data_IF_364104310532
#
_entry.id   IF_364104310532
#
_cell.length_a   1.000
_cell.length_b   1.000
_cell.length_c   1.000
_cell.angle_alpha   90.00
_cell.angle_beta   90.00
_cell.angle_gamma   90.00
#
_symmetry.space_group_name_H-M   'P 1'
#
loop_
_entity.id
_entity.type
_entity.pdbx_description
1 polymer ?
#
# COMPACT_ATOMS: atom_id res chain seq x y z
N UNK A 1 -7.74 0.82 10.74
CA UNK A 1 -9.23 1.32 10.54
C UNK A 1 -8.76 3.26 10.78
N UNK A 2 -9.38 4.08 9.85
CA UNK A 2 -9.46 5.53 10.39
C UNK A 2 -10.14 5.89 11.51
N UNK A 3 -9.82 7.06 12.30
CA UNK A 3 -10.17 7.26 13.38
C UNK A 3 -10.52 9.08 12.98
N UNK A 4 -10.27 9.31 11.73
CA UNK A 4 -10.57 10.66 11.25
C UNK A 4 -12.46 10.72 11.14
N UNK A 5 -12.60 11.49 11.59
CA UNK A 5 -14.23 11.93 11.57
C UNK A 5 -14.93 12.24 10.34
N UNK A 6 -14.12 12.49 9.20
CA UNK A 6 -15.05 13.00 7.95
C UNK A 6 -14.76 14.48 7.67
N UNK A 7 -14.72 15.49 8.70
CA UNK A 7 -14.84 16.87 8.52
C UNK A 7 -13.59 17.75 8.59
N UNK A 8 -13.18 18.38 7.43
CA UNK A 8 -12.12 19.05 6.92
C UNK A 8 -12.45 20.57 7.61
N UNK A 9 -11.54 20.69 9.15
CA UNK A 9 -11.87 22.14 9.92
C UNK A 9 -11.77 23.56 8.96
N UNK A 10 -10.82 23.33 8.04
CA UNK A 10 -10.44 24.23 7.13
C UNK A 10 -11.91 24.53 6.33
N UNK A 11 -12.14 23.67 5.37
CA UNK A 11 -12.92 23.73 4.44
C UNK A 11 -14.63 23.36 5.15
N UNK A 12 -15.64 24.27 6.13
CA UNK A 12 -16.66 23.96 6.81
C UNK A 12 -17.67 23.79 5.27
N UNK A 13 -18.72 22.20 5.14
CA UNK A 13 -19.70 22.51 4.63
C UNK A 13 -19.09 20.93 3.71
N UNK A 14 -17.51 20.27 3.97
CA UNK A 14 -17.30 18.95 3.30
C UNK A 14 -16.98 17.82 4.18
N UNK A 15 -17.10 16.78 3.80
CA UNK A 15 -17.03 15.54 4.17
C UNK A 15 -16.35 14.95 3.31
N UNK A 16 -15.40 13.78 3.94
CA UNK A 16 -14.38 12.73 3.46
C UNK A 16 -14.10 11.65 4.02
N UNK A 17 -14.49 10.53 3.62
CA UNK A 17 -14.36 9.06 4.16
C UNK A 17 -14.98 9.03 4.94
N UNK A 18 -15.96 9.75 5.06
CA UNK A 18 -17.23 9.56 6.48
C UNK A 18 -18.57 10.01 5.74
N UNK A 19 -19.80 9.22 6.00
CA UNK A 19 -21.02 9.26 5.34
C UNK A 19 -22.15 9.72 6.53
N UNK A 20 -22.28 9.53 7.53
CA UNK A 20 -22.51 9.22 9.05
C UNK A 20 -22.63 10.52 9.88
N UNK A 21 -23.86 10.77 10.89
CA UNK A 21 -23.36 11.49 12.16
C UNK A 21 -23.82 12.94 11.45
N UNK A 22 -22.65 13.79 12.34
CA UNK A 22 -22.45 14.82 12.03
C UNK A 22 -21.90 15.54 10.29
N UNK A 23 -21.56 14.24 9.94
CA UNK A 23 -21.21 14.15 8.22
C UNK A 23 -22.46 14.40 7.23
N UNK A 24 -23.69 14.59 8.07
CA UNK A 24 -24.96 14.03 7.17
C UNK A 24 -25.12 15.76 6.88
N UNK A 25 -24.88 16.94 7.32
CA UNK A 25 -24.57 18.02 6.89
C UNK A 25 -23.84 18.88 5.73
N UNK A 26 -23.27 18.16 5.52
CA UNK A 26 -21.97 18.30 4.56
C UNK A 26 -22.94 18.14 2.88
N UNK A 27 -22.10 19.44 2.20
CA UNK A 27 -22.70 20.20 0.81
C UNK A 27 -21.76 19.45 -0.45
N UNK A 28 -20.68 18.73 -0.08
CA UNK A 28 -19.90 18.07 -0.92
C UNK A 28 -19.27 16.60 0.01
N UNK A 29 -18.91 15.84 -0.89
CA UNK A 29 -18.22 14.51 -0.32
C UNK A 29 -17.36 14.10 -0.73
N UNK A 30 -16.52 13.13 -0.27
CA UNK A 30 -15.20 13.26 -1.46
C UNK A 30 -15.22 11.40 -0.51
N UNK A 31 -14.72 10.86 -1.71
CA UNK A 31 -14.11 9.10 -1.43
C UNK A 31 -12.54 8.89 -2.05
N UNK A 32 -11.73 9.17 -0.74
CA UNK A 32 -10.42 8.33 -1.13
C UNK A 32 -10.41 7.38 -2.07
N UNK A 33 -11.08 6.38 -1.58
CA UNK A 33 -10.98 5.17 -1.98
C UNK A 33 -12.03 4.09 -2.08
N UNK A 34 -11.89 3.13 -2.43
CA UNK A 34 -13.17 1.98 -1.88
C UNK A 34 -13.11 0.85 -0.85
N UNK A 35 -12.40 1.56 0.83
CA UNK A 35 -12.24 0.32 1.70
C UNK A 35 -13.48 0.61 2.59
N UNK A 36 -13.74 -0.44 3.32
CA UNK A 36 -15.26 -0.30 4.07
C UNK A 36 -15.14 0.72 5.53
N UNK A 37 -13.83 0.83 6.08
CA UNK A 37 -13.88 1.71 6.76
C UNK A 37 -13.97 3.46 6.63
N UNK A 38 -13.51 3.47 5.15
CA UNK A 38 -13.57 4.98 4.76
C UNK A 38 -14.75 5.00 3.69
N UNK A 39 -15.70 4.15 4.20
CA UNK A 39 -17.40 3.76 3.42
C UNK A 39 -18.11 3.86 4.41
N UNK A 40 -17.96 4.21 5.70
CA UNK A 40 -18.57 4.03 6.88
C UNK A 40 -20.00 5.56 6.41
N UNK A 41 -21.58 4.46 6.33
CA UNK A 41 -22.39 5.46 6.22
C UNK A 41 -22.61 5.57 4.85
N UNK A 42 -22.06 5.22 3.89
CA UNK A 42 -22.09 5.46 2.83
C UNK A 42 -23.42 4.60 1.99
N UNK A 43 -23.60 2.94 2.26
CA UNK A 43 -24.48 2.30 2.55
C UNK A 43 -26.22 2.80 2.92
N UNK A 44 -26.26 3.57 3.78
CA UNK A 44 -27.47 3.73 4.43
C UNK A 44 -28.46 4.62 3.46
N UNK A 45 -29.91 4.13 3.58
CA UNK A 45 -30.87 5.36 2.87
C UNK A 45 -30.86 6.88 2.87
N UNK A 46 -30.30 6.69 4.64
CA UNK A 46 -30.50 8.46 5.23
C UNK A 46 -29.85 9.16 4.15
N UNK A 47 -28.56 8.76 3.81
CA UNK A 47 -27.10 9.40 3.44
C UNK A 47 -27.48 9.39 2.13
N UNK A 48 -27.82 8.10 1.41
CA UNK A 48 -28.30 8.69 -0.38
C UNK A 48 -29.83 9.55 -0.55
N UNK A 49 -30.58 9.11 0.56
CA UNK A 49 -31.87 10.00 0.37
C UNK A 49 -31.27 11.67 0.31
N UNK A 50 -30.83 11.78 1.05
CA UNK A 50 -29.93 13.24 1.53
C UNK A 50 -28.84 14.15 0.33
N UNK A 51 -28.47 12.76 -0.22
CA UNK A 51 -27.59 13.20 -1.77
C UNK A 51 -28.55 13.66 -2.43
N UNK A 52 -29.86 12.76 -2.89
CA UNK A 52 -30.57 13.03 -3.93
C UNK A 52 -31.42 14.69 -3.55
N UNK A 53 -32.01 14.41 -2.40
CA UNK A 53 -32.91 15.44 -1.77
C UNK A 53 -32.15 16.74 -1.87
N UNK A 54 -31.35 16.90 -1.44
CA UNK A 54 -30.22 18.28 -1.58
C UNK A 54 -29.72 18.49 -2.96
N UNK A 55 -29.57 17.56 -4.03
CA UNK A 55 -28.80 17.43 -4.97
C UNK A 55 -27.22 17.99 -4.68
N UNK A 56 -27.04 16.80 -3.93
CA UNK A 56 -25.19 17.00 -3.29
C UNK A 56 -24.74 16.03 -3.79
N UNK A 57 -23.01 15.73 -4.42
CA UNK A 57 -21.93 14.85 -4.76
C UNK A 57 -21.39 14.51 -3.63
N UNK A 58 -20.65 12.98 -4.49
CA UNK A 58 -19.73 12.42 -4.19
C UNK A 58 -18.79 12.68 -5.26
N UNK A 59 -17.73 13.44 -4.53
CA UNK A 59 -16.30 13.31 -6.17
C UNK A 59 -15.11 12.30 -5.44
N UNK A 60 -14.68 11.98 -6.29
CA UNK A 60 -14.13 10.39 -6.71
C UNK A 60 -13.20 10.32 -7.80
N UNK A 61 -12.30 9.06 -7.61
CA UNK A 61 -11.49 9.27 -8.86
C UNK A 61 -12.45 7.84 -9.69
N UNK A 62 -11.98 7.93 -11.14
CA UNK A 62 -12.42 7.25 -12.07
C UNK A 62 -13.09 5.53 -11.40
N UNK A 63 -11.85 5.47 -11.69
CA UNK A 63 -11.79 3.85 -10.54
C UNK A 63 -12.73 3.78 -9.39
N UNK A 64 -12.56 4.24 -8.53
CA UNK A 64 -13.71 4.35 -7.47
C UNK A 64 -15.33 4.29 -7.77
N UNK A 65 -15.28 5.92 -8.84
CA UNK A 65 -16.61 5.80 -9.28
C UNK A 65 -17.51 4.51 -10.11
N UNK A 66 -16.22 3.54 -11.02
CA UNK A 66 -16.56 2.77 -11.77
C UNK A 66 -16.85 1.48 -10.72
N UNK A 67 -16.66 1.55 -9.70
CA UNK A 67 -16.74 0.75 -8.40
C UNK A 67 -18.28 0.62 -7.69
N UNK A 68 -18.45 2.28 -6.75
CA UNK A 68 -19.37 3.11 -6.63
C UNK A 68 -20.71 2.35 -7.11
N UNK A 69 -20.60 3.08 -8.86
CA UNK A 69 -21.91 3.08 -9.66
C UNK A 69 -22.36 1.31 -9.41
N UNK A 70 -21.72 0.07 -9.56
CA UNK A 70 -22.02 -1.16 -9.65
C UNK A 70 -22.78 -1.43 -8.25
N UNK A 71 -21.95 -0.68 -6.89
CA UNK A 71 -22.47 -1.15 -5.80
C UNK A 71 -23.57 -0.63 -5.38
N UNK A 72 -23.91 0.72 -6.05
CA UNK A 72 -25.08 1.68 -5.17
C UNK A 72 -25.47 2.65 -6.90
N UNK A 73 -25.95 1.68 -8.02
CA UNK A 73 -26.07 2.16 -9.03
C UNK A 73 -27.80 3.11 -8.67
N UNK A 74 -28.36 3.30 -7.87
CA UNK A 74 -29.44 4.32 -7.83
C UNK A 74 -28.66 5.66 -7.31
N UNK A 75 -27.40 6.27 -7.08
CA UNK A 75 -26.41 7.06 -6.21
C UNK A 75 -25.79 7.78 -7.74
N UNK A 76 -25.59 7.20 -8.90
CA UNK A 76 -24.79 7.14 -9.94
C UNK A 76 -24.90 8.21 -10.25
N UNK A 77 -25.78 9.19 -10.46
CA UNK A 77 -26.01 10.83 -11.08
C UNK A 77 -25.52 11.94 -9.69
N UNK A 78 -25.34 11.08 -8.61
CA UNK A 78 -24.81 12.28 -7.67
C UNK A 78 -23.22 11.60 -7.02
N UNK A 79 -22.78 10.66 -8.26
CA UNK A 79 -21.14 10.49 -8.19
C UNK A 79 -20.45 11.67 -8.97
N UNK A 80 -19.83 12.09 -9.02
CA UNK A 80 -18.92 12.54 -9.88
C UNK A 80 -17.10 12.21 -10.06
N UNK A 81 -17.02 12.33 -10.74
CA UNK A 81 -15.37 11.63 -11.37
C UNK A 81 -14.35 12.68 -10.96
N UNK A 82 -13.09 12.63 -10.82
CA UNK A 82 -12.27 14.20 -11.12
C UNK A 82 -11.27 13.36 -11.93
N UNK A 83 -10.80 14.24 -12.65
CA UNK A 83 -9.07 13.63 -13.51
C UNK A 83 -8.13 13.69 -12.28
N UNK A 84 -7.91 13.20 -12.72
CA UNK A 84 -6.19 13.06 -11.55
C UNK A 84 -5.04 14.03 -12.35
N UNK A 85 -4.66 14.62 -11.31
CA UNK A 85 -3.98 15.87 -10.99
C UNK A 85 -4.31 17.27 -11.69
N UNK A 86 -5.62 17.43 -12.17
CA UNK A 86 -6.49 18.28 -12.68
C UNK A 86 -7.63 19.09 -11.49
N UNK A 87 -7.37 20.29 -11.58
CA UNK A 87 -7.91 20.87 -10.63
C UNK A 87 -9.36 20.87 -10.96
N UNK A 88 -10.40 20.85 -9.80
CA UNK A 88 -11.85 20.98 -10.54
C UNK A 88 -12.35 21.94 -9.18
N UNK A 89 -13.42 22.70 -9.61
CA UNK A 89 -13.86 23.85 -8.82
C UNK A 89 -15.20 23.26 -8.30
N UNK A 90 -15.24 23.04 -7.04
CA UNK A 90 -16.23 22.68 -5.99
C UNK A 90 -17.04 23.71 -5.71
N UNK A 91 -18.45 23.76 -5.93
CA UNK A 91 -19.35 24.97 -5.28
C UNK A 91 -19.67 24.73 -3.92
N UNK A 92 -19.53 25.90 -2.99
CA UNK A 92 -20.00 25.22 -1.88
C UNK A 92 -21.09 26.91 -1.90
N UNK A 93 -22.43 26.76 -0.63
CA UNK A 93 -23.11 28.10 -0.59
C UNK A 93 -22.37 29.15 -0.53
N UNK A 94 -21.18 29.40 -0.03
CA UNK A 94 -20.59 30.71 0.28
C UNK A 94 -19.24 30.51 -0.13
N UNK A 95 -18.90 29.99 -0.42
CA UNK A 95 -17.38 29.51 -1.08
C UNK A 95 -17.48 28.50 -2.55
N UNK A 96 -16.12 28.30 -2.91
CA UNK A 96 -15.43 27.35 -3.57
C UNK A 96 -14.54 27.18 -3.55
N UNK A 97 -14.05 25.90 -3.28
CA UNK A 97 -13.02 24.85 -2.98
C UNK A 97 -12.50 24.60 -4.41
N UNK A 98 -11.31 24.40 -4.92
CA UNK A 98 -10.48 24.30 -6.25
C UNK A 98 -9.78 22.66 -5.53
N UNK A 99 -10.46 21.45 -6.40
CA UNK A 99 -9.94 19.95 -5.55
C UNK A 99 -9.21 19.34 -6.58
N UNK A 100 -7.45 19.19 -6.23
CA UNK A 100 -7.25 17.49 -7.42
C UNK A 100 -6.46 16.61 -6.71
N UNK A 101 -7.03 15.37 -7.29
CA UNK A 101 -6.98 14.06 -6.67
C UNK A 101 -5.63 13.69 -7.13
N UNK A 102 -4.90 13.60 -6.43
CA UNK A 102 -3.41 12.89 -6.66
C UNK A 102 -3.37 11.31 -6.68
N UNK A 103 -2.50 10.51 -7.46
CA UNK A 103 -2.69 9.02 -6.70
C UNK A 103 -2.40 8.87 -5.54
N UNK A 104 -3.10 8.06 -4.98
CA UNK A 104 -1.84 7.83 -3.12
C UNK A 104 -1.30 6.84 -3.06
N UNK A 105 -1.07 5.68 -4.31
CA UNK A 105 -0.35 4.61 -4.13
C UNK A 105 -0.82 3.17 -3.67
N UNK A 106 -1.85 3.45 -2.37
CA UNK A 106 -2.88 2.30 -1.86
C UNK A 106 -3.14 1.12 -2.66
N UNK A 107 -4.23 1.49 -3.27
CA UNK A 107 -4.88 0.59 -4.31
C UNK A 107 -5.32 1.05 -5.02
N UNK A 108 -5.84 0.33 -6.50
CA UNK A 108 -6.42 0.83 -7.57
C UNK A 108 -7.68 2.29 -7.43
N UNK A 109 -7.67 3.04 -7.67
CA UNK A 109 -8.25 4.34 -7.80
C UNK A 109 -7.98 4.96 -6.48
N UNK A 110 -7.30 5.07 -5.66
CA UNK A 110 -6.71 5.59 -4.25
C UNK A 110 -5.86 6.87 -4.61
N UNK A 111 -6.95 7.64 -4.23
CA UNK A 111 -6.58 9.26 -4.69
C UNK A 111 -6.17 10.25 -2.55
N UNK A 112 -4.85 10.78 -2.36
CA UNK A 112 -4.91 11.85 -1.94
C UNK A 112 -5.54 13.07 -2.44
N UNK A 113 -6.91 14.42 -1.57
CA UNK A 113 -7.18 15.18 -2.32
C UNK A 113 -6.36 16.56 -1.71
N UNK A 114 -6.05 17.31 -3.08
CA UNK A 114 -5.06 18.42 -2.79
C UNK A 114 -6.15 19.53 -2.62
N UNK A 115 -6.77 19.94 -1.44
CA UNK A 115 -7.66 21.46 -1.84
C UNK A 115 -6.92 22.83 -2.19
N UNK A 116 -7.60 23.35 -2.57
CA UNK A 116 -7.08 25.44 -2.80
C UNK A 116 -8.13 25.83 -2.32
N UNK A 117 -7.98 26.71 -1.57
CA UNK A 117 -8.75 27.58 -1.04
C UNK A 117 -8.14 29.09 -0.45
N UNK A 118 -7.91 30.01 0.69
CA UNK A 118 -7.35 30.58 1.09
C UNK A 118 -6.31 30.07 1.54
N UNK A 119 -6.03 28.62 2.17
CA UNK A 119 -5.57 27.78 2.46
C UNK A 119 -5.35 26.77 1.45
N UNK A 120 -4.10 25.81 1.34
CA UNK A 120 -4.09 24.84 1.12
C UNK A 120 -4.13 23.62 1.65
N UNK A 121 -4.76 22.70 1.74
CA UNK A 121 -4.97 20.82 2.63
C UNK A 121 -4.91 20.21 1.68
N UNK A 122 -4.12 19.64 2.21
CA UNK A 122 -3.54 17.80 1.63
C UNK A 122 -4.50 16.92 2.56
N UNK A 123 -5.39 16.37 1.82
CA UNK A 123 -6.01 14.47 3.02
C UNK A 123 -4.89 13.70 2.08
N UNK A 124 -4.68 13.38 2.72
CA UNK A 124 -3.85 11.54 1.88
C UNK A 124 -4.48 10.64 1.83
N UNK A 125 -6.23 10.14 2.64
CA UNK A 125 -6.53 9.16 2.44
C UNK A 125 -5.80 8.19 3.30
N UNK A 126 -5.99 6.98 2.43
CA UNK A 126 -4.32 5.60 2.85
C UNK A 126 -3.74 6.32 1.74
N UNK A 127 -2.06 5.91 2.11
CA UNK A 127 -1.33 6.03 1.14
C UNK A 127 -0.04 5.34 1.43
N UNK A 128 1.08 5.10 0.37
CA UNK A 128 2.04 4.86 0.42
C UNK A 128 2.92 5.12 -1.07
N UNK A 129 3.65 5.88 -0.90
CA UNK A 129 4.55 6.49 -1.73
C UNK A 129 5.78 6.82 -1.39
N UNK A 130 6.72 6.56 -2.37
CA UNK A 130 8.29 7.62 -1.56
C UNK A 130 8.19 8.77 -2.06
N UNK A 131 9.15 9.67 -1.00
CA UNK A 131 9.79 10.46 -1.42
C UNK A 131 9.80 11.21 -2.60
N UNK A 132 10.58 10.73 -3.58
CA UNK A 132 10.89 10.53 -5.40
C UNK A 132 9.72 10.75 -5.83
N UNK A 133 8.53 9.87 -5.76
CA UNK A 133 7.17 10.15 -6.32
C UNK A 133 6.35 11.49 -5.95
N UNK A 134 6.54 11.76 -4.56
CA UNK A 134 5.96 12.54 -4.22
C UNK A 134 6.49 14.23 -4.87
N UNK A 135 7.89 13.99 -5.07
CA UNK A 135 8.75 15.46 -5.45
C UNK A 135 8.05 15.61 -6.70
N UNK A 136 7.47 14.58 -7.58
CA UNK A 136 7.15 14.85 -9.29
C UNK A 136 5.90 14.74 -9.52
N UNK A 137 5.12 15.14 -7.99
CA UNK A 137 3.63 15.25 -8.25
C UNK A 137 3.38 16.84 -8.80
N UNK A 138 3.48 17.22 -10.12
CA UNK A 138 3.12 18.57 -10.27
C UNK A 138 2.10 19.50 -9.68
N UNK A 139 1.23 18.80 -9.32
CA UNK A 139 0.14 19.28 -8.32
C UNK A 139 0.65 20.19 -7.09
N UNK A 140 1.71 19.97 -6.43
CA UNK A 140 2.26 19.92 -5.72
C UNK A 140 2.85 21.56 -5.65
N UNK A 141 3.46 21.81 -6.85
CA UNK A 141 4.23 23.01 -7.53
C UNK A 141 3.18 24.04 -7.68
N UNK A 142 3.62 25.61 -7.67
CA UNK A 142 2.64 26.58 -8.24
C UNK A 142 3.17 26.87 -9.82
N UNK A 143 2.71 28.11 -10.80
CA UNK A 143 3.28 28.26 -11.92
C UNK A 143 4.50 28.37 -12.27
N UNK A 144 4.96 28.74 -11.27
CA UNK A 144 6.82 29.12 -10.99
C UNK A 144 7.52 27.78 -10.69
N UNK A 145 6.99 26.87 -10.53
CA UNK A 145 7.55 25.50 -10.24
C UNK A 145 8.29 25.68 -8.63
N UNK A 146 7.77 26.40 -7.67
CA UNK A 146 7.79 27.08 -6.52
C UNK A 146 7.03 25.48 -6.24
N UNK A 147 7.21 24.74 -4.66
CA UNK A 147 6.26 24.23 -3.47
C UNK A 147 5.45 25.00 -3.08
N UNK A 148 4.18 24.68 -3.39
CA UNK A 148 3.06 25.57 -2.25
C UNK A 148 3.52 25.23 -0.71
N UNK A 149 2.58 26.12 -0.06
CA UNK A 149 2.93 26.17 0.94
C UNK A 149 1.71 25.35 1.28
N UNK A 150 2.00 24.28 1.88
CA UNK A 150 0.48 23.87 2.78
C UNK A 150 0.40 23.79 4.11
N UNK A 151 -1.26 23.79 4.00
CA UNK A 151 -1.69 24.60 5.88
C UNK A 151 -1.21 23.48 6.55
N UNK A 152 -2.44 22.40 5.91
CA UNK A 152 -2.60 21.45 7.11
C UNK A 152 -2.55 20.20 6.27
N UNK A 153 -1.52 19.24 7.05
CA UNK A 153 -1.94 17.89 5.91
C UNK A 153 -2.46 17.19 6.87
N UNK A 154 -3.56 16.14 6.32
CA UNK A 154 -4.65 15.12 7.23
C UNK A 154 -4.03 13.88 6.80
N UNK A 155 -2.92 12.87 7.81
CA UNK A 155 -2.26 12.17 7.22
C UNK A 155 -2.08 10.90 7.20
N UNK A 156 -2.48 9.96 6.79
CA UNK A 156 -2.44 8.43 6.99
C UNK A 156 -0.99 8.19 8.35
N UNK A 157 -1.57 7.67 9.28
CA UNK A 157 -0.69 7.58 10.39
C UNK A 157 -0.79 6.10 10.71
N UNK A 158 -0.97 5.15 9.97
CA UNK A 158 -1.31 3.77 10.26
C UNK A 158 -0.04 2.87 10.59
N UNK A 159 1.22 3.24 10.27
CA UNK A 159 2.47 2.93 11.19
C UNK A 159 3.53 4.04 10.98
N UNK A 160 3.14 5.23 11.52
CA UNK A 160 3.57 6.49 12.02
C UNK A 160 4.28 6.28 13.33
N UNK A 161 4.83 5.11 13.51
CA UNK A 161 5.77 4.66 14.76
C UNK A 161 6.80 4.06 14.53
N UNK A 162 8.06 4.66 15.31
CA UNK A 162 9.52 4.48 14.94
C UNK A 162 9.48 2.85 14.91
N UNK A 163 8.89 2.22 15.83
CA UNK A 163 8.16 0.29 15.42
C UNK A 163 8.51 0.18 14.02
N UNK A 164 8.36 0.68 13.37
CA UNK A 164 8.04 0.56 11.72
C UNK A 164 8.42 1.87 10.92
N UNK A 165 9.92 2.06 11.49
CA UNK A 165 11.26 3.13 10.72
C UNK A 165 10.80 2.55 8.70
N UNK A 166 11.00 1.72 8.50
CA UNK A 166 11.41 1.58 7.18
C UNK A 166 10.24 -0.06 6.83
N UNK A 167 9.96 0.38 5.67
CA UNK A 167 9.67 -1.18 4.90
C UNK A 167 10.35 -1.33 3.67
N UNK A 168 10.29 -3.17 3.07
CA UNK A 168 10.54 -3.14 1.96
C UNK A 168 10.07 -2.10 0.99
N UNK A 169 10.52 -1.89 -0.42
CA UNK A 169 9.80 -1.61 -1.57
C UNK A 169 8.86 -2.58 -2.01
N UNK A 170 7.70 -2.21 -2.49
CA UNK A 170 6.42 -3.09 -2.91
C UNK A 170 6.85 -3.91 -4.00
N UNK A 171 8.10 -3.57 -4.59
CA UNK A 171 8.40 -4.07 -5.97
C UNK A 171 9.41 -5.67 -5.01
N UNK A 172 10.42 -5.13 -4.02
CA UNK A 172 10.88 -6.49 -3.45
C UNK A 172 9.94 -7.34 -2.58
N UNK A 173 9.19 -6.78 -2.13
CA UNK A 173 7.76 -7.81 -1.52
C UNK A 173 7.03 -8.63 -2.45
N UNK A 174 7.32 -7.91 -3.98
CA UNK A 174 6.59 -8.90 -4.56
C UNK A 174 7.14 -9.68 -5.72
N UNK A 175 7.94 -9.46 -5.81
CA UNK A 175 9.21 -10.28 -5.98
C UNK A 175 9.51 -11.68 -5.65
N UNK A 176 9.95 -11.53 -4.31
CA UNK A 176 9.85 -12.28 -3.22
C UNK A 176 8.59 -13.07 -2.79
N UNK A 177 7.50 -12.63 -3.04
CA UNK A 177 6.27 -13.36 -2.92
C UNK A 177 6.43 -14.32 -4.15
N UNK A 178 6.15 -13.56 -5.53
CA UNK A 178 6.17 -14.30 -6.67
C UNK A 178 7.50 -15.61 -6.92
N UNK A 179 8.87 -15.29 -6.36
CA UNK A 179 9.47 -16.08 -6.31
C UNK A 179 9.57 -17.60 -5.31
N UNK A 180 8.74 -17.41 -4.15
CA UNK A 180 8.21 -18.27 -3.58
C UNK A 180 7.26 -18.61 -4.10
N UNK A 181 6.07 -18.78 -4.67
CA UNK A 181 5.12 -19.16 -5.59
C UNK A 181 5.67 -20.02 -6.39
N UNK A 182 6.70 -19.13 -7.12
CA UNK A 182 7.25 -20.23 -8.89
C UNK A 182 8.06 -21.57 -8.14
N UNK A 183 8.66 -21.10 -7.29
CA UNK A 183 9.82 -22.15 -6.66
C UNK A 183 8.47 -23.18 -6.04
N UNK A 184 7.40 -23.25 -5.48
CA UNK A 184 6.69 -24.24 -5.25
C UNK A 184 5.96 -25.03 -6.18
N UNK A 185 5.35 -24.08 -7.02
CA UNK A 185 5.05 -24.33 -8.24
C UNK A 185 5.54 -25.14 -9.57
N UNK A 186 6.61 -24.93 -9.26
CA UNK A 186 7.84 -26.08 -10.65
C UNK A 186 8.20 -27.31 -10.21
N UNK A 187 7.98 -27.45 -8.60
CA UNK A 187 8.10 -28.65 -7.88
C UNK A 187 7.42 -29.78 -8.72
N UNK A 188 6.01 -29.55 -8.95
CA UNK A 188 5.34 -30.65 -9.44
C UNK A 188 3.54 -29.99 -9.52
N UNK A 189 2.82 -30.72 -10.07
CA UNK A 189 0.97 -30.24 -10.98
C UNK A 189 0.33 -30.22 -8.90
N UNK A 190 1.26 -31.31 -8.16
CA UNK A 190 0.63 -31.14 -6.49
C UNK A 190 1.24 -30.66 -5.64
N UNK A 191 1.74 -29.37 -6.11
CA UNK A 191 2.20 -28.15 -5.02
C UNK A 191 1.02 -27.11 -5.61
N UNK A 192 0.66 -26.95 -4.33
CA UNK A 192 -0.23 -25.28 -4.11
C UNK A 192 0.27 -24.37 -3.66
N UNK A 193 -0.21 -23.33 -3.39
CA UNK A 193 0.16 -21.78 -2.88
C UNK A 193 -1.25 -21.44 -1.71
N UNK A 194 -1.05 -21.74 -0.60
CA UNK A 194 -2.27 -21.00 0.18
C UNK A 194 -1.66 -19.41 0.79
N UNK A 195 -2.05 -18.40 -0.60
CA UNK A 195 -1.54 -17.13 -0.07
C UNK A 195 -3.00 -16.75 0.99
N UNK A 196 -2.22 -15.92 2.07
CA UNK A 196 -3.02 -15.35 3.00
C UNK A 196 -2.87 -14.04 3.38
N UNK A 197 -3.75 -13.07 3.13
CA UNK A 197 -3.65 -11.67 3.55
C UNK A 197 -4.14 -11.46 4.95
N UNK A 198 -3.82 -9.85 5.59
CA UNK A 198 -3.42 -9.68 6.85
C UNK A 198 -4.93 -8.83 7.01
N UNK A 199 -5.37 -8.33 5.64
CA UNK A 199 -6.38 -7.95 5.88
C UNK A 199 -7.26 -8.30 4.58
N UNK A 200 -8.48 -7.37 3.85
CA UNK A 200 -9.75 -8.00 3.52
C UNK A 200 -8.88 -6.95 2.36
N UNK A 201 -8.72 -6.46 2.14
CA UNK A 201 -8.38 -5.53 0.74
C UNK A 201 -6.91 -4.99 0.69
N UNK A 202 -6.64 -4.22 0.02
CA UNK A 202 -5.26 -3.59 0.01
C UNK A 202 -4.16 -4.68 -1.33
N UNK A 203 -4.47 -6.14 -1.28
CA UNK A 203 -3.86 -6.65 -1.81
C UNK A 203 -4.17 -6.88 -3.77
N UNK A 204 -4.73 -5.99 -4.08
CA UNK A 204 -5.28 -5.75 -5.19
C UNK A 204 -4.13 -5.78 -6.24
N UNK A 205 -3.11 -5.07 -5.74
CA UNK A 205 -1.63 -5.28 -6.14
C UNK A 205 -1.00 -6.24 -6.77
N UNK A 206 -0.97 -6.61 -5.57
CA UNK A 206 -0.48 -8.44 -5.51
C UNK A 206 -1.05 -9.11 -6.35
N UNK A 207 -2.05 -9.18 -6.35
CA UNK A 207 -3.25 -10.41 -6.90
C UNK A 207 -3.18 -10.47 -8.66
N UNK A 208 -2.82 -8.91 -9.01
CA UNK A 208 -2.50 -8.23 -10.48
C UNK A 208 -1.18 -8.63 -10.81
N UNK A 209 -0.38 -8.52 -10.06
CA UNK A 209 0.97 -9.15 -10.65
C UNK A 209 1.17 -10.77 -10.60
N UNK A 210 0.72 -11.58 -9.60
CA UNK A 210 0.95 -12.77 -9.42
C UNK A 210 0.42 -13.50 -10.52
N UNK A 211 -1.00 -12.81 -11.22
CA UNK A 211 -1.24 -12.86 -12.82
C UNK A 211 -1.11 -12.84 -13.67
N UNK A 212 -0.09 -11.60 -13.74
CA UNK A 212 0.83 -11.46 -14.89
C UNK A 212 1.89 -12.02 -15.17
N UNK A 213 2.42 -12.18 -13.62
CA UNK A 213 3.68 -13.06 -13.66
C UNK A 213 3.63 -14.77 -13.59
N UNK A 214 3.30 -15.31 -13.34
CA UNK A 214 2.14 -16.60 -13.46
C UNK A 214 1.48 -17.08 -14.27
N UNK A 215 1.11 -16.39 -14.97
CA UNK A 215 0.03 -16.39 -15.81
C UNK A 215 -0.81 -17.52 -15.63
N UNK A 216 -1.42 -17.05 -13.99
CA UNK A 216 -2.47 -17.98 -13.54
C UNK A 216 -3.49 -16.87 -12.40
N UNK A 217 -4.67 -17.01 -12.23
CA UNK A 217 -5.34 -15.98 -11.69
C UNK A 217 -5.72 -16.44 -10.23
N UNK A 218 -5.45 -15.43 -8.96
CA UNK A 218 -5.75 -15.92 -7.34
C UNK A 218 -7.20 -16.81 -7.73
N UNK A 219 -7.52 -17.75 -6.96
CA UNK A 219 -8.95 -18.61 -6.57
C UNK A 219 -8.92 -17.48 -5.26
N UNK A 220 -10.39 -16.84 -5.52
CA UNK A 220 -10.74 -15.99 -3.62
C UNK A 220 -11.74 -16.45 -3.56
N UNK A 221 -12.76 -16.11 -2.52
CA UNK A 221 -13.99 -16.32 -1.91
C UNK A 221 -15.15 -15.39 -2.62
N UNK A 222 -15.96 -16.17 -2.31
CA UNK A 222 -17.33 -15.54 -3.22
C UNK A 222 -17.35 -13.76 -2.71
N UNK A 223 -17.21 -14.06 -1.77
CA UNK A 223 -17.12 -11.84 -0.80
C UNK A 223 -15.84 -11.48 -1.16
N UNK A 224 -14.80 -11.92 -1.22
CA UNK A 224 -13.52 -10.90 -2.19
C UNK A 224 -14.23 -10.88 -3.77
N UNK A 225 -14.24 -12.04 -4.29
CA UNK A 225 -14.54 -11.97 -5.89
C UNK A 225 -15.88 -10.76 -6.45
N UNK A 226 -16.73 -10.88 -5.70
CA UNK A 226 -17.58 -9.83 -5.67
C UNK A 226 -17.93 -8.28 -5.15
N UNK A 227 -16.04 -8.48 -4.63
CA UNK A 227 -15.30 -6.64 -4.58
C UNK A 227 -14.47 -7.15 -5.70
N UNK A 228 -13.41 -7.48 -6.15
CA UNK A 228 -12.44 -7.52 -6.59
C UNK A 228 -12.95 -7.32 -8.42
N UNK A 229 -13.92 -8.20 -9.12
CA UNK A 229 -14.71 -8.58 -10.26
C UNK A 229 -15.04 -6.55 -10.24
N UNK A 230 -15.88 -5.94 -9.45
CA UNK A 230 -15.80 -4.57 -9.91
C UNK A 230 -14.71 -3.91 -10.05
N UNK A 231 -13.39 -3.76 -9.88
CA UNK A 231 -12.40 -3.12 -9.99
C UNK A 231 -11.84 -3.08 -11.85
N UNK A 232 -11.90 -2.72 -12.66
CA UNK A 232 -12.42 -2.21 -13.84
C UNK A 232 -10.34 -3.16 -14.30
N UNK A 233 -9.26 -2.71 -13.38
CA UNK A 233 -8.04 -2.94 -13.84
C UNK A 233 -7.56 -4.54 -13.30
N UNK A 234 -8.77 -5.24 -12.64
CA UNK A 234 -8.04 -6.69 -11.94
C UNK A 234 -8.83 -7.51 -12.91
N UNK A 235 -9.17 -7.47 -14.03
CA UNK A 235 -9.77 -8.46 -15.06
C UNK A 235 -8.74 -9.16 -15.06
N UNK A 236 -9.98 -10.45 -14.63
CA UNK A 236 -9.55 -12.30 -14.68
C UNK A 236 -8.19 -12.61 -13.51
N UNK A 237 -7.16 -11.18 -12.71
CA UNK A 237 -6.61 -11.42 -11.88
C UNK A 237 -7.13 -12.71 -11.08
N UNK A 238 -8.49 -12.36 -10.41
CA UNK A 238 -8.98 -13.45 -9.25
C UNK A 238 -10.28 -14.26 -10.12
N UNK A 239 -10.21 -15.82 -9.58
CA UNK A 239 -11.62 -16.15 -9.68
C UNK A 239 -12.22 -17.07 -8.76
N UNK A 240 -13.03 -17.57 -9.15
CA UNK A 240 -14.24 -18.32 -8.23
C UNK A 240 -14.21 -20.00 -8.50
N UNK A 241 -13.41 -20.27 -9.78
CA UNK A 241 -13.09 -21.63 -10.19
C UNK A 241 -11.55 -22.23 -9.82
N UNK A 242 -11.76 -23.03 -8.65
CA UNK A 242 -10.63 -23.52 -8.33
C UNK A 242 -9.75 -24.12 -9.53
N UNK A 243 -10.38 -25.14 -10.01
CA UNK A 243 -10.07 -25.82 -11.05
C UNK A 243 -8.82 -25.09 -12.31
N UNK A 244 -8.88 -23.87 -11.94
CA UNK A 244 -8.64 -22.70 -12.84
C UNK A 244 -6.49 -22.24 -12.36
N UNK A 245 -6.44 -22.91 -11.21
CA UNK A 245 -5.42 -22.30 -10.33
C UNK A 245 -4.73 -23.05 -9.68
N UNK A 246 -3.88 -22.95 -9.28
CA UNK A 246 -3.03 -23.51 -8.10
C UNK A 246 -2.64 -22.75 -6.80
N UNK A 247 -2.85 -21.49 -7.57
CA UNK A 247 -2.73 -20.38 -6.04
C UNK A 247 -4.18 -19.88 -5.78
N UNK A 248 -3.98 -20.07 -4.50
CA UNK A 248 -5.46 -19.70 -3.71
C UNK A 248 -5.43 -18.70 -2.04
N UNK A 249 -6.41 -17.53 -2.73
CA UNK A 249 -6.52 -16.77 -1.33
C UNK A 249 -7.90 -17.08 -0.80
N UNK A 250 -8.30 -16.32 0.52
CA UNK A 250 -9.09 -17.23 1.35
C UNK A 250 -9.16 -18.31 1.68
N UNK A 251 -8.60 -18.76 2.62
CA UNK A 251 -8.80 -20.40 3.52
C UNK A 251 -9.18 -20.23 4.67
N UNK A 252 -9.93 -18.93 5.13
CA UNK A 252 -10.38 -18.98 6.60
C UNK A 252 -10.59 -20.48 7.23
N UNK A 253 -10.47 -20.97 8.41
CA UNK A 253 -10.09 -22.13 8.85
C UNK A 253 -11.46 -22.78 8.38
N UNK A 254 -12.75 -21.95 8.59
CA UNK A 254 -14.07 -22.81 7.63
C UNK A 254 -13.86 -22.88 6.10
N UNK A 255 -13.08 -22.24 5.26
CA UNK A 255 -12.82 -22.18 3.64
C UNK A 255 -11.90 -23.35 3.32
N UNK A 256 -10.34 -23.69 4.27
CA UNK A 256 -9.83 -24.59 4.53
C UNK A 256 -10.50 -25.59 4.26
N UNK A 257 -11.88 -26.33 4.39
CA UNK A 257 -12.22 -27.29 4.15
C UNK A 257 -12.89 -27.50 2.90
N UNK A 258 -13.01 -26.13 2.39
CA UNK A 258 -13.26 -26.49 1.11
C UNK A 258 -12.83 -26.79 -0.29
N UNK A 259 -12.14 -25.06 -0.04
CA UNK A 259 -10.84 -25.06 -0.87
C UNK A 259 -9.95 -26.39 -0.92
N UNK A 260 -9.64 -26.63 0.33
CA UNK A 260 -8.77 -28.00 0.32
C UNK A 260 -9.11 -30.15 0.35
N UNK A 261 -10.58 -29.65 0.61
CA UNK A 261 -11.38 -31.29 0.43
C UNK A 261 -10.78 -31.49 -0.94
N UNK A 262 -10.85 -30.88 -1.92
CA UNK A 262 -10.37 -31.26 -3.56
C UNK A 262 -8.90 -31.51 -3.90
N UNK A 263 -8.09 -31.30 -2.80
CA UNK A 263 -6.46 -31.14 -2.70
C UNK A 263 -6.35 -32.74 -2.33
N UNK A 264 -6.33 -33.51 -1.96
CA UNK A 264 -6.35 -34.90 -1.19
C UNK A 264 -4.96 -35.30 -1.85
N UNK A 265 -3.87 -35.20 -1.25
CA UNK A 265 -2.59 -35.53 -1.94
C UNK A 265 -1.40 -34.49 -2.61
N UNK A 266 -2.05 -33.17 -2.16
CA UNK A 266 -1.49 -32.09 -2.68
C UNK A 266 -0.28 -31.70 -1.39
N UNK A 267 0.25 -30.93 -1.80
CA UNK A 267 1.87 -30.42 -1.46
C UNK A 267 1.36 -29.05 -1.05
N UNK A 268 1.10 -27.88 0.05
CA UNK A 268 0.97 -27.25 0.52
C UNK A 268 2.02 -25.74 1.21
N UNK A 269 2.21 -24.94 0.07
CA UNK A 269 2.84 -23.69 0.62
C UNK A 269 2.34 -22.70 0.97
N UNK A 270 2.36 -21.92 2.34
CA UNK A 270 1.81 -20.54 2.65
C UNK A 270 2.51 -19.27 2.84
N UNK A 271 2.08 -18.74 1.89
CA UNK A 271 2.63 -17.15 2.08
C UNK A 271 2.12 -16.16 2.43
N UNK A 272 2.33 -15.80 3.92
CA UNK A 272 1.26 -14.78 4.57
C UNK A 272 1.63 -13.35 4.36
N UNK A 273 1.43 -12.45 4.14
CA UNK A 273 1.74 -10.75 3.69
C UNK A 273 1.19 -10.15 4.91
N UNK A 274 1.77 -9.50 5.67
CA UNK A 274 1.74 -8.69 6.51
C UNK A 274 3.03 -7.71 6.62
N UNK A 275 2.51 -6.28 6.89
CA UNK A 275 3.46 -5.46 7.26
C UNK A 275 3.40 -5.32 8.93
N UNK A 276 2.14 -5.06 9.77
CA UNK A 276 2.42 -5.63 11.00
C UNK A 276 3.20 -6.16 12.07
N UNK A 277 3.59 -7.25 11.27
CA UNK A 277 4.26 -8.32 11.87
C UNK A 277 6.03 -7.75 12.00
N UNK A 278 6.68 -6.92 11.55
CA UNK A 278 7.67 -6.63 10.66
C UNK A 278 7.62 -5.04 11.77
N UNK A 279 8.06 -5.24 13.15
CA UNK A 279 8.97 -4.45 13.62
C UNK A 279 10.38 -4.03 13.37
N UNK A 280 11.03 -2.78 12.93
CA UNK A 280 12.32 -2.33 13.24
C UNK A 280 13.36 -3.77 13.77
N UNK A 281 12.97 -4.30 14.66
CA UNK A 281 14.13 -4.97 15.27
C UNK A 281 13.95 -6.78 14.68
N UNK A 282 12.80 -6.48 13.75
CA UNK A 282 12.35 -8.24 12.81
C UNK A 282 12.56 -7.95 11.53
N UNK A 283 12.97 -6.88 10.93
CA UNK A 283 13.03 -6.57 9.69
C UNK A 283 14.33 -6.65 9.03
N UNK A 284 14.96 -7.81 9.33
CA UNK A 284 16.50 -8.25 8.84
C UNK A 284 16.18 -8.32 7.50
N UNK A 285 15.26 -9.35 7.24
CA UNK A 285 15.14 -10.18 5.58
C UNK A 285 14.06 -9.48 5.37
N UNK A 286 13.02 -8.85 5.74
CA UNK A 286 11.21 -8.49 5.29
C UNK A 286 10.71 -10.31 5.00
N UNK A 287 11.46 -11.31 5.06
CA UNK A 287 10.66 -12.59 5.01
C UNK A 287 11.15 -13.26 6.45
N UNK A 288 10.72 -14.55 6.83
CA UNK A 288 10.82 -15.51 7.98
C UNK A 288 10.01 -16.67 7.34
N UNK A 289 10.25 -18.12 7.53
CA UNK A 289 9.62 -19.28 7.55
C UNK A 289 9.38 -19.80 8.78
N UNK A 290 8.45 -20.84 8.60
CA UNK A 290 8.65 -21.80 9.84
C UNK A 290 9.15 -23.08 9.62
N UNK A 291 8.70 -24.20 10.04
CA UNK A 291 9.01 -26.04 9.85
C UNK A 291 7.51 -26.36 8.75
N UNK A 292 6.96 -25.69 8.76
CA UNK A 292 5.30 -26.06 8.11
C UNK A 292 5.16 -25.76 6.76
N UNK A 293 6.47 -25.18 5.84
CA UNK A 293 6.49 -24.45 5.18
C UNK A 293 5.47 -23.41 4.52
N UNK A 294 5.66 -22.52 5.81
CA UNK A 294 4.88 -21.24 5.91
C UNK A 294 5.96 -20.36 5.98
N UNK A 295 5.59 -19.13 4.92
CA UNK A 295 6.87 -18.07 4.78
C UNK A 295 5.77 -16.76 5.17
N UNK A 296 6.47 -15.76 6.13
CA UNK A 296 5.34 -14.70 6.06
C UNK A 296 6.64 -13.38 5.52
N UNK A 297 6.28 -12.69 4.56
CA UNK A 297 6.55 -11.67 4.01
C UNK A 297 5.97 -10.34 4.16
N UNK A 298 7.12 -9.56 4.73
CA UNK A 298 6.68 -8.18 4.76
C UNK A 298 6.18 -7.34 3.26
N UNK A 299 4.87 -6.85 3.63
CA UNK A 299 4.24 -6.17 2.68
C UNK A 299 3.11 -4.91 3.25
N UNK A 300 3.24 -4.19 2.78
CA UNK A 300 2.58 -2.93 3.16
C UNK A 300 2.03 -2.29 2.09
N UNK A 301 0.53 -1.63 2.71
CA UNK A 301 0.14 -0.62 1.52
C UNK A 301 -0.51 0.72 1.93
N UNK A 302 0.55 0.98 3.08
CA UNK A 302 0.42 2.27 4.08
C UNK A 302 1.82 2.37 4.31
N UNK A 303 2.15 3.88 4.43
CA UNK A 303 3.59 4.75 4.33
C UNK A 303 4.33 4.12 5.78
N UNK A 304 5.41 3.91 5.48
CA UNK A 304 6.48 3.32 6.94
C UNK A 304 6.72 5.10 7.92
N UNK A 305 7.05 4.60 9.15
CA UNK A 305 7.21 6.07 9.49
C UNK A 305 8.11 7.18 8.94
N UNK A 306 9.56 6.29 8.09
CA UNK A 306 10.04 7.18 7.32
C UNK A 306 9.86 8.10 5.94
N UNK A 307 8.64 7.24 5.29
CA UNK A 307 7.96 8.20 4.31
C UNK A 307 7.05 8.90 4.82
N UNK A 308 6.55 8.45 6.07
CA UNK A 308 5.84 9.88 6.49
C UNK A 308 6.19 11.01 6.98
N UNK A 309 7.84 11.02 7.46
CA UNK A 309 8.40 11.44 8.43
C UNK A 309 9.45 12.43 6.57
N UNK A 310 9.27 11.85 5.85
CA UNK A 310 10.06 12.97 4.58
C UNK A 310 9.10 13.40 4.02
N UNK A 311 7.49 13.25 3.96
CA UNK A 311 6.79 13.95 3.44
C UNK A 311 6.19 15.13 3.79
N UNK A 312 6.27 14.99 5.43
CA UNK A 312 6.09 16.42 6.14
C UNK A 312 7.61 17.28 5.82
N UNK A 313 8.60 16.62 6.37
CA UNK A 313 10.18 17.46 6.16
C UNK A 313 9.80 17.85 4.71
N UNK A 314 9.72 17.40 3.63
CA UNK A 314 9.55 18.09 2.68
C UNK A 314 8.49 19.16 2.31
N UNK A 315 7.17 18.63 2.37
CA UNK A 315 5.83 19.93 2.67
C UNK A 315 6.05 20.75 3.50
N UNK A 316 6.43 20.75 4.80
CA UNK A 316 6.51 21.85 5.95
C UNK A 316 5.19 22.04 5.94
N UNK A 317 4.04 21.38 6.35
CA UNK A 317 3.23 22.23 7.04
C UNK A 317 3.15 22.66 8.08
N UNK A 318 2.30 23.44 8.36
CA UNK A 318 1.91 24.32 9.33
C UNK A 318 1.39 23.44 10.93
N UNK A 319 0.74 22.58 10.19
CA UNK A 319 -0.21 21.72 10.99
C UNK A 319 -0.43 20.35 10.19
N UNK A 320 -0.34 18.99 11.26
CA UNK A 320 -0.73 17.91 10.33
C UNK A 320 -1.72 17.33 11.75
N UNK A 321 -2.22 16.54 11.24
CA UNK A 321 -3.75 16.06 11.60
C UNK A 321 -3.23 14.19 11.21
N UNK A 322 -3.36 13.92 12.46
CA UNK A 322 -3.23 12.09 12.14
C UNK A 322 -4.68 12.04 11.88
N UNK A 323 -4.69 10.94 10.75
CA UNK A 323 -6.17 10.15 10.79
C UNK A 323 -6.35 8.65 11.00
N UNK A 324 -5.43 7.99 11.82
CA UNK A 324 -5.36 7.08 12.15
C UNK A 324 -4.60 7.07 13.61
N UNK A 325 -5.05 6.80 14.68
CA UNK A 325 -4.46 6.52 16.63
C UNK A 325 -5.18 5.57 16.95
N UNK A 326 -4.25 4.67 16.76
CA UNK A 326 -4.31 3.44 17.91
C UNK A 326 -4.40 4.12 19.05
N UNK A 327 -4.92 3.05 20.35
CA UNK A 327 -5.14 3.36 21.38
C UNK A 327 -4.18 3.87 22.36
N UNK A 328 -2.68 3.02 21.81
CA UNK A 328 -1.99 2.86 22.99
C UNK A 328 -0.90 4.28 22.59
N UNK A 329 -0.55 4.35 20.80
CA UNK A 329 0.08 4.99 20.50
C UNK A 329 0.06 6.76 20.20
N UNK A 330 -1.18 7.42 20.56
CA UNK A 330 -1.85 8.48 20.12
C UNK A 330 -0.77 9.66 20.62
N UNK A 331 -0.25 9.80 22.12
CA UNK A 331 0.65 10.42 22.59
C UNK A 331 1.85 10.77 21.90
N UNK A 332 2.52 9.30 21.54
CA UNK A 332 3.72 9.16 20.83
C UNK A 332 3.65 9.88 19.14
N UNK A 333 2.56 9.50 18.32
CA UNK A 333 2.50 10.11 17.46
C UNK A 333 2.39 11.50 17.41
N UNK A 334 1.61 12.01 18.34
CA UNK A 334 1.56 13.53 18.40
C UNK A 334 2.98 14.42 18.98
N UNK A 335 3.60 14.06 19.47
CA UNK A 335 5.01 14.38 20.22
C UNK A 335 5.79 14.38 18.66
N UNK A 336 5.70 13.22 17.93
CA UNK A 336 6.39 12.82 17.30
C UNK A 336 6.50 13.66 15.52
N UNK A 337 5.03 14.26 15.19
CA UNK A 337 4.40 15.23 15.21
C UNK A 337 4.42 16.79 15.30
N UNK A 338 4.76 17.07 16.49
CA UNK A 338 4.68 18.25 16.84
C UNK A 338 6.50 18.48 16.93
N UNK A 339 7.47 17.88 17.08
CA UNK A 339 9.09 17.35 16.89
C UNK A 339 9.48 18.12 15.05
N UNK A 340 8.58 17.17 14.74
CA UNK A 340 9.26 17.40 13.23
C UNK A 340 8.45 18.98 12.56
N UNK A 341 7.19 19.41 13.08
CA UNK A 341 7.11 20.65 12.69
C UNK A 341 8.20 21.98 13.64
N UNK A 342 8.63 21.53 14.75
CA UNK A 342 9.63 22.03 15.29
C UNK A 342 10.68 22.33 14.10
N UNK A 343 10.77 23.20 12.97
CA UNK A 343 12.34 23.33 12.23
C UNK A 343 13.55 23.67 12.83
N UNK A 344 13.55 23.70 13.91
CA UNK A 344 14.49 24.57 15.21
C UNK A 344 15.46 22.89 15.92
N UNK A 345 14.59 21.84 15.52
CA UNK A 345 15.25 21.18 15.67
C UNK A 345 16.64 20.57 15.29
N UNK A 346 17.62 20.09 15.72
CA UNK A 346 18.53 19.37 15.25
C UNK A 346 18.55 18.16 14.56
N UNK A 347 18.95 18.07 13.48
CA UNK A 347 18.62 16.56 12.50
C UNK A 347 18.92 15.34 13.43
N UNK A 348 18.09 14.88 13.29
CA UNK A 348 18.09 13.55 13.66
C UNK A 348 18.86 12.60 12.75
N UNK A 349 19.92 11.88 13.75
CA UNK A 349 20.91 11.35 13.11
C UNK A 349 20.69 10.19 12.34
N UNK A 350 21.13 10.57 10.74
CA UNK A 350 20.41 9.13 9.45
C UNK A 350 21.29 7.92 10.38
N UNK A 351 20.73 6.37 10.35
CA UNK A 351 21.09 5.40 10.75
C UNK A 351 20.40 4.73 9.73
N UNK A 352 21.13 3.41 9.92
CA UNK A 352 21.87 3.17 7.99
C UNK A 352 20.86 2.75 7.03
N UNK A 353 21.29 2.91 6.20
CA UNK A 353 20.77 2.36 4.68
C UNK A 353 20.50 0.64 5.02
N UNK A 354 19.42 0.60 4.79
CA UNK A 354 19.43 -1.11 4.90
C UNK A 354 19.80 -1.53 2.96
N UNK A 355 20.67 -2.52 2.79
CA UNK A 355 21.34 -2.89 2.44
C UNK A 355 22.91 -2.51 1.77
N UNK A 356 23.21 -1.86 3.04
CA UNK A 356 25.20 -2.42 2.87
C UNK A 356 25.59 -3.85 3.91
N UNK A 357 24.77 -4.84 3.38
CA UNK A 357 24.50 -6.09 3.88
C UNK A 357 25.50 -6.65 2.35
N UNK A 358 26.48 -6.46 1.55
CA UNK A 358 26.96 -6.76 0.65
C UNK A 358 28.51 -6.37 0.92
N UNK A 359 29.39 -6.54 1.53
CA UNK A 359 30.72 -6.86 2.21
C UNK A 359 31.16 -8.05 2.78
N UNK A 360 30.14 -9.10 2.55
CA UNK A 360 29.78 -10.51 2.96
C UNK A 360 29.69 -11.30 1.48
N UNK A 361 30.23 -10.98 0.62
CA UNK A 361 30.45 -11.70 -0.70
C UNK A 361 31.72 -11.86 -1.17
N UNK A 362 32.54 -11.35 -0.19
CA UNK A 362 34.34 -12.07 -1.44
C UNK A 362 35.47 -12.48 0.28
N UNK A 363 34.60 -13.07 1.17
CA UNK A 363 35.61 -14.01 1.71
C UNK A 363 34.85 -15.18 1.82
N UNK A 364 33.86 -15.85 1.13
CA UNK A 364 33.63 -17.03 0.70
C UNK A 364 34.60 -17.58 -0.34
N UNK A 365 34.77 -16.80 -1.54
CA UNK A 365 35.57 -17.01 -2.61
C UNK A 365 36.84 -16.83 -2.27
N UNK A 366 37.79 -16.52 -1.26
CA UNK A 366 38.68 -16.55 -0.58
C UNK A 366 39.04 -17.90 0.22
N UNK A 367 37.97 -18.38 0.93
CA UNK A 367 38.50 -19.36 1.66
C UNK A 367 38.93 -20.64 1.55
N UNK A 368 37.74 -20.93 0.07
CA UNK A 368 38.24 -21.85 -1.11
C UNK A 368 39.78 -22.05 -2.00
N UNK A 369 40.44 -21.11 -2.36
CA UNK A 369 41.82 -21.19 -2.70
C UNK A 369 42.71 -21.10 -1.71
N UNK A 370 42.56 -21.30 -0.73
CA UNK A 370 43.99 -20.93 0.46
C UNK A 370 44.29 -22.51 1.10
N UNK A 371 43.46 -23.66 0.48
CA UNK A 371 43.93 -25.03 0.41
C UNK A 371 43.93 -26.05 -0.86
N UNK A 372 45.37 -25.88 -1.12
CA UNK A 372 45.59 -26.59 -2.02
C UNK A 372 46.77 -25.68 -2.79
N UNK A 373 48.21 -25.54 -2.61
CA UNK A 373 49.33 -25.11 -3.76
C UNK A 373 50.27 -24.50 -2.96
N UNK A 374 51.37 -25.16 -2.49
CA UNK A 374 52.26 -24.67 -2.45
C UNK A 374 53.49 -25.71 -1.88
N UNK A 375 53.98 -26.46 -2.58
CA UNK A 375 55.27 -26.67 -2.80
C UNK A 375 56.02 -26.86 -4.25
N UNK A 376 56.62 -26.10 -4.82
CA UNK A 376 57.89 -26.59 -5.72
C UNK A 376 57.93 -25.65 -6.49
N UNK A 377 59.34 -24.72 -6.35
CA UNK A 377 60.30 -23.67 -6.95
C UNK A 377 61.71 -24.52 -6.47
N UNK A 378 62.18 -24.72 -7.56
CA UNK A 378 63.86 -24.58 -7.65
C UNK A 378 63.90 -25.07 -9.36
N UNK A 379 64.39 -24.19 -10.14
CA UNK A 379 64.99 -24.46 -11.15
C UNK A 379 66.10 -25.00 -11.82
N UNK A 380 65.74 -25.41 -13.08
CA UNK A 380 66.62 -25.54 -14.05
C UNK A 380 67.28 -26.40 -14.91
N UNK A 381 67.48 -26.57 -15.87
CA UNK A 381 68.74 -26.80 -17.25
C UNK A 381 67.78 -28.25 -17.82
N UNK A 382 67.93 -27.83 -19.30
CA UNK A 382 68.24 -28.93 -20.33
C UNK A 382 67.92 -29.90 -20.86
N UNK A 383 67.37 -30.17 -21.69
CA UNK A 383 67.66 -31.28 -23.49
C UNK A 383 66.71 -31.77 -23.69
N UNK A 384 65.80 -31.71 -24.74
CA UNK A 384 65.12 -32.61 -25.47
C UNK A 384 66.28 -33.46 -25.58
N UNK A 385 65.49 -34.54 -27.26
CA UNK A 385 64.23 -35.55 -27.13
C UNK A 385 64.47 -36.84 -27.62
N UNK A 386 63.02 -37.29 -27.91
CA UNK A 386 62.99 -38.72 -28.37
C UNK A 386 61.96 -40.00 -27.36
N UNK A 387 60.71 -40.15 -28.39
CA UNK A 387 60.55 -40.62 -29.50
C UNK A 387 60.20 -42.28 -28.04
N UNK A 388 58.65 -42.80 -27.74
CA UNK A 388 58.31 -44.19 -28.73
C UNK A 388 57.10 -44.42 -28.14
#
# INVERSE_FOLDING_TARGET
MSTFGGKIKEIPGISIDRFDRNNLDSQAYFLSHCHIDHMVGLNTSEFQGILKERNCFIYVSHVTKAILKKLYPNIDEQIKELDFCTPTSVHLNNAVVSVIPIPSGHCPGSVMFLFEMDQVILYTGDYRMSLNDIKRIQALYDSLGKLKTIHTVYLDTTFFSKKYLQFPSREESLDEICNLIKQWLDVSEKHIINLQTSARYGYEYVFMEIFKRMNMPVHVSNEAYAFYSLIPDMDESVTLESSKTRIHSCCSSYYKNICIKNLIGYSTRTVKMSAMRWTTEKLEQGITNNQDETYFVCYATHASYEEGEEMIKFLKPKEVVPCVLQKDDAEEIFNMIETLLDFNSEPIPKKPKLFEVSKIRQQIYVQDVSENGSDDLYESALESPQMS
#
